data_IF_197502595448
#
_entry.id   IF_197502595448
#
_cell.length_a   1.000
_cell.length_b   1.000
_cell.length_c   1.000
_cell.angle_alpha   90.00
_cell.angle_beta   90.00
_cell.angle_gamma   90.00
#
_symmetry.space_group_name_H-M   'P 1'
#
loop_
_entity.id
_entity.type
_entity.pdbx_description
1 polymer ?
#
# COMPACT_ATOMS: atom_id res chain seq x y z
N UNK A 1 6.50 -79.46 39.98
CA UNK A 1 6.07 -78.28 38.77
C UNK A 1 5.36 -76.87 38.80
N UNK A 2 6.41 -76.14 38.70
CA UNK A 2 5.89 -74.46 38.58
C UNK A 2 5.16 -74.64 37.32
N UNK A 3 4.45 -73.54 36.92
CA UNK A 3 3.56 -73.14 35.51
C UNK A 3 4.20 -71.75 35.52
N UNK A 4 4.34 -70.95 34.57
CA UNK A 4 5.35 -69.56 34.66
C UNK A 4 4.25 -69.06 33.98
N UNK A 5 3.16 -68.39 34.17
CA UNK A 5 2.16 -68.00 32.86
C UNK A 5 3.07 -66.60 32.43
N UNK A 6 3.34 -66.19 31.51
CA UNK A 6 3.39 -65.28 30.89
C UNK A 6 2.76 -64.30 30.35
N UNK A 7 2.49 -63.27 31.22
CA UNK A 7 1.18 -62.20 30.70
C UNK A 7 1.89 -61.13 29.45
N UNK A 8 1.25 -61.53 28.21
CA UNK A 8 1.68 -60.48 27.15
C UNK A 8 0.70 -58.89 27.18
N UNK A 9 1.56 -57.93 28.09
CA UNK A 9 0.77 -56.84 27.57
C UNK A 9 0.93 -55.99 25.79
N UNK A 10 -0.16 -56.53 25.12
CA UNK A 10 -0.43 -55.76 24.33
C UNK A 10 -0.20 -53.86 24.39
N UNK A 11 0.62 -53.37 24.30
CA UNK A 11 0.93 -52.01 24.20
C UNK A 11 0.17 -51.25 22.98
N UNK A 12 -1.39 -51.32 22.77
CA UNK A 12 -2.07 -50.36 21.41
C UNK A 12 -1.40 -49.16 21.58
N UNK A 13 -0.48 -48.43 20.56
CA UNK A 13 0.02 -47.08 20.32
C UNK A 13 -1.55 -46.45 19.31
N UNK A 14 -2.23 -45.69 20.60
CA UNK A 14 -3.31 -44.70 19.14
C UNK A 14 -2.00 -43.73 18.63
N UNK A 15 -1.72 -44.03 17.19
CA UNK A 15 -1.81 -42.63 16.72
C UNK A 15 -2.52 -42.22 16.09
N UNK A 16 -2.58 -40.50 16.74
CA UNK A 16 -3.67 -39.75 16.51
C UNK A 16 -2.99 -39.14 15.35
N UNK A 17 -3.31 -39.36 14.19
CA UNK A 17 -3.04 -38.11 12.56
C UNK A 17 -3.57 -37.03 12.93
N UNK A 18 -3.24 -36.34 13.49
CA UNK A 18 -3.58 -34.62 13.43
C UNK A 18 -3.76 -34.41 11.82
N UNK A 19 -5.32 -34.22 11.90
CA UNK A 19 -5.84 -33.91 10.26
C UNK A 19 -5.52 -32.57 10.21
N UNK A 20 -4.85 -32.18 8.45
CA UNK A 20 -4.44 -30.80 8.61
C UNK A 20 -5.45 -29.89 9.00
N UNK A 21 -5.65 -28.98 9.76
CA UNK A 21 -6.74 -27.83 10.00
C UNK A 21 -6.18 -27.56 8.23
N UNK A 22 -7.63 -27.20 8.71
CA UNK A 22 -8.30 -27.04 6.94
C UNK A 22 -7.77 -25.42 7.04
N UNK A 23 -7.63 -24.53 6.50
CA UNK A 23 -6.92 -22.96 6.72
C UNK A 23 -8.64 -22.63 5.91
N UNK A 24 -9.19 -22.14 7.44
CA UNK A 24 -10.49 -21.37 7.01
C UNK A 24 -9.81 -20.08 5.75
N UNK A 25 -10.52 -19.98 5.02
CA UNK A 25 -10.22 -18.84 4.10
C UNK A 25 -10.71 -17.84 4.88
N UNK A 26 -9.67 -16.68 4.40
CA UNK A 26 -9.63 -15.35 5.01
C UNK A 26 -10.63 -14.64 4.40
N UNK A 27 -11.62 -13.80 5.19
CA UNK A 27 -12.76 -13.21 4.52
C UNK A 27 -12.18 -12.22 3.86
N UNK A 28 -12.51 -11.93 2.61
CA UNK A 28 -12.31 -10.94 1.49
C UNK A 28 -11.89 -9.68 2.46
N UNK A 29 -11.37 -8.55 2.43
CA UNK A 29 -11.27 -7.57 2.53
C UNK A 29 -12.53 -6.62 1.94
N UNK A 30 -12.96 -5.88 3.14
CA UNK A 30 -13.64 -4.88 2.52
C UNK A 30 -13.87 -3.58 1.39
N UNK A 31 -11.89 -3.47 1.68
CA UNK A 31 -11.71 -2.38 0.70
C UNK A 31 -12.04 -3.23 -0.72
N UNK A 32 -12.39 -4.21 -0.79
CA UNK A 32 -12.39 -4.52 -2.85
C UNK A 32 -13.53 -4.23 -2.90
N UNK A 33 -14.47 -4.18 -2.32
CA UNK A 33 -16.09 -3.72 -3.12
C UNK A 33 -16.70 -1.84 -2.61
N UNK A 34 -15.27 -1.58 -1.62
CA UNK A 34 -15.38 -0.31 -1.00
C UNK A 34 -15.04 0.43 -2.82
N UNK A 35 -13.52 -0.13 -2.74
CA UNK A 35 -12.65 0.59 -4.10
C UNK A 35 -13.08 -0.02 -5.56
N UNK A 36 -13.96 -1.03 -5.65
CA UNK A 36 -14.45 -1.23 -6.88
C UNK A 36 -14.99 0.02 -7.81
N UNK A 37 -14.85 -0.37 -8.83
CA UNK A 37 -15.24 0.61 -9.63
C UNK A 37 -16.78 0.71 -9.90
N UNK A 38 -17.15 2.31 -9.80
CA UNK A 38 -18.34 2.31 -9.87
C UNK A 38 -18.74 4.36 -10.51
N UNK A 39 -19.64 3.81 -11.75
CA UNK A 39 -19.60 4.96 -12.58
C UNK A 39 -20.38 6.51 -11.08
N UNK A 40 -20.11 7.04 -11.74
CA UNK A 40 -20.27 8.91 -10.89
C UNK A 40 -20.20 8.62 -9.68
N UNK A 41 -19.33 8.45 -9.17
CA UNK A 41 -18.35 7.78 -7.91
C UNK A 41 -17.01 9.30 -7.68
N UNK A 42 -17.35 9.95 -7.08
CA UNK A 42 -16.15 11.26 -6.33
C UNK A 42 -14.77 10.41 -6.56
N UNK A 43 -13.84 10.93 -7.09
CA UNK A 43 -13.07 10.59 -7.41
C UNK A 43 -12.32 10.75 -5.94
N UNK A 44 -10.71 9.37 -6.02
CA UNK A 44 -10.51 9.89 -4.78
C UNK A 44 -8.84 10.46 -4.95
N UNK A 45 -8.49 11.12 -3.93
CA UNK A 45 -6.55 11.37 -3.37
C UNK A 45 -6.41 10.44 -3.02
N UNK A 46 -5.42 10.06 -4.06
CA UNK A 46 -4.28 9.28 -3.25
C UNK A 46 -2.94 10.15 -2.97
N UNK A 47 -2.52 10.26 -1.81
CA UNK A 47 -1.28 11.00 -1.13
C UNK A 47 0.09 10.22 -1.46
N UNK A 48 0.89 10.35 -2.44
CA UNK A 48 2.19 10.09 -2.05
C UNK A 48 3.34 10.28 -1.55
N UNK A 49 3.79 9.31 -1.03
CA UNK A 49 4.78 9.09 -0.04
C UNK A 49 3.76 9.67 1.37
N UNK A 50 2.50 9.84 1.62
CA UNK A 50 1.71 10.08 2.60
C UNK A 50 2.21 11.92 2.62
N UNK A 51 2.39 12.64 1.76
CA UNK A 51 2.46 13.61 1.58
C UNK A 51 3.95 14.55 1.19
N UNK A 52 4.13 14.42 0.21
CA UNK A 52 5.37 15.12 -0.34
C UNK A 52 5.36 17.11 -0.68
N UNK A 53 6.64 17.30 -0.61
CA UNK A 53 6.46 18.79 -0.63
C UNK A 53 5.69 19.80 -0.10
N UNK A 54 5.29 19.45 1.49
CA UNK A 54 4.21 19.89 2.49
C UNK A 54 5.79 20.72 3.52
N UNK A 55 5.70 21.96 3.52
CA UNK A 55 6.49 22.83 4.14
C UNK A 55 6.48 22.09 6.06
N UNK A 56 7.30 21.70 6.62
CA UNK A 56 7.55 21.23 7.90
C UNK A 56 6.99 20.11 8.12
N UNK A 57 6.19 19.42 6.93
CA UNK A 57 5.99 18.34 7.07
C UNK A 57 6.92 16.91 5.78
N UNK A 58 7.60 16.07 7.04
CA UNK A 58 8.32 15.33 5.69
C UNK A 58 7.32 14.19 5.08
N UNK A 59 7.63 13.73 4.17
CA UNK A 59 7.96 12.72 3.65
C UNK A 59 7.44 11.36 4.08
N UNK A 60 6.73 10.40 3.75
CA UNK A 60 6.91 9.24 4.70
C UNK A 60 6.48 9.22 6.47
N UNK A 61 5.92 10.02 6.99
CA UNK A 61 5.73 10.52 8.71
C UNK A 61 4.33 10.73 8.92
N UNK A 62 4.19 10.36 10.12
CA UNK A 62 2.97 9.47 10.61
C UNK A 62 2.18 10.77 10.89
N UNK A 63 2.68 12.40 11.31
CA UNK A 63 2.45 13.73 11.44
C UNK A 63 1.91 14.24 10.48
N UNK A 64 2.74 14.25 9.19
CA UNK A 64 2.07 14.49 7.69
C UNK A 64 0.98 13.50 7.10
N UNK A 65 0.52 12.38 7.79
CA UNK A 65 -0.36 11.95 7.51
C UNK A 65 -1.46 12.43 8.06
N UNK A 66 -1.73 12.41 9.59
CA UNK A 66 -2.55 13.05 10.32
C UNK A 66 -3.15 14.70 10.15
N UNK A 67 -1.83 15.37 9.32
CA UNK A 67 -2.04 16.74 9.08
C UNK A 67 -3.39 16.90 7.39
N UNK A 68 -2.68 15.94 6.68
CA UNK A 68 -2.93 16.09 5.80
C UNK A 68 -4.74 15.09 5.77
N UNK A 69 -5.02 14.26 6.55
CA UNK A 69 -6.02 13.22 7.27
C UNK A 69 -7.30 14.38 7.66
N UNK A 70 -6.73 15.74 8.47
CA UNK A 70 -7.22 16.62 9.43
C UNK A 70 -7.98 17.41 8.29
N UNK A 71 -7.34 17.68 7.18
CA UNK A 71 -7.98 18.78 6.07
C UNK A 71 -8.21 17.94 5.16
N UNK A 72 -8.61 16.75 4.32
CA UNK A 72 -8.90 16.15 3.28
C UNK A 72 -9.22 15.03 3.50
N UNK A 73 -10.35 14.41 3.27
CA UNK A 73 -10.45 13.08 2.50
C UNK A 73 -9.66 12.42 1.79
N UNK A 74 -8.98 11.73 1.78
CA UNK A 74 -7.65 10.95 1.21
C UNK A 74 -7.30 9.16 1.27
N UNK A 75 -6.74 8.82 0.17
CA UNK A 75 -6.05 7.33 0.82
C UNK A 75 -4.18 7.78 0.68
N UNK A 76 -3.60 6.81 1.60
CA UNK A 76 -1.85 7.23 1.54
C UNK A 76 -1.24 6.52 0.74
N UNK A 77 -0.35 6.42 0.05
CA UNK A 77 1.04 5.74 -0.31
C UNK A 77 1.83 5.81 0.58
N UNK A 78 2.36 4.97 0.91
CA UNK A 78 4.01 5.05 2.05
C UNK A 78 4.79 4.02 1.56
N UNK A 79 5.66 4.33 1.97
CA UNK A 79 6.86 3.75 1.46
C UNK A 79 7.50 2.36 2.63
N UNK A 80 7.74 0.98 2.19
CA UNK A 80 7.72 0.39 3.14
C UNK A 80 9.70 -0.03 3.13
N UNK A 81 10.40 0.26 3.91
CA UNK A 81 11.86 -0.34 4.39
C UNK A 81 11.90 -0.92 5.52
N UNK A 82 13.49 -1.52 5.34
CA UNK A 82 13.88 -2.62 6.76
C UNK A 82 15.09 -1.79 7.32
N UNK A 83 14.96 -1.84 8.65
CA UNK A 83 16.34 -2.02 9.22
C UNK A 83 17.54 -2.95 9.14
N UNK A 84 18.17 -2.66 10.04
CA UNK A 84 19.44 -3.99 10.28
C UNK A 84 19.03 -4.87 11.06
N UNK A 85 18.04 -4.64 12.16
CA UNK A 85 17.45 -5.90 13.00
C UNK A 85 15.81 -6.32 12.51
N UNK A 86 16.10 -5.87 11.15
CA UNK A 86 14.52 -6.43 10.93
C UNK A 86 12.82 -6.25 11.32
N UNK A 87 13.36 -5.06 11.51
CA UNK A 87 12.04 -3.75 11.73
C UNK A 87 11.99 -3.09 10.62
N UNK A 88 10.28 -3.26 10.57
CA UNK A 88 9.87 -2.69 9.11
C UNK A 88 9.52 -1.11 9.35
N UNK A 89 9.69 0.05 8.82
CA UNK A 89 9.84 1.41 8.97
C UNK A 89 9.44 1.96 7.71
N UNK A 90 8.80 3.23 7.77
CA UNK A 90 8.38 4.42 6.57
C UNK A 90 9.35 4.44 6.40
N UNK A 91 9.98 4.43 5.31
CA UNK A 91 11.38 5.46 4.21
C UNK A 91 11.27 5.07 2.69
N UNK A 92 11.22 5.98 1.92
CA UNK A 92 11.21 6.06 0.40
C UNK A 92 13.04 5.30 -0.22
N UNK A 93 13.66 6.15 0.24
CA UNK A 93 15.49 5.81 -0.29
C UNK A 93 15.94 4.99 0.79
N UNK A 94 16.80 4.49 0.27
CA UNK A 94 17.79 3.19 1.03
C UNK A 94 18.52 4.39 1.82
N UNK A 95 19.02 5.28 1.46
CA UNK A 95 19.88 6.36 2.35
C UNK A 95 19.08 7.62 3.02
N UNK A 96 19.20 7.39 4.11
CA UNK A 96 18.80 8.53 5.29
C UNK A 96 18.87 9.57 4.81
N UNK A 97 20.22 10.57 3.89
CA UNK A 97 20.67 11.94 4.21
C UNK A 97 19.33 12.92 3.37
N UNK A 98 18.59 12.29 2.91
CA UNK A 98 17.04 12.94 2.15
C UNK A 98 16.41 13.72 2.74
N UNK A 99 15.86 13.32 3.70
CA UNK A 99 15.27 12.87 3.98
C UNK A 99 14.87 13.29 5.52
N UNK A 100 15.81 13.04 5.99
CA UNK A 100 16.45 12.89 7.83
C UNK A 100 17.81 13.57 7.77
N UNK A 101 18.36 14.09 9.12
CA UNK A 101 19.46 14.29 9.88
C UNK A 101 20.43 13.23 10.02
N UNK A 102 20.07 12.26 9.47
CA UNK A 102 20.81 10.94 8.99
C UNK A 102 21.90 11.00 7.97
N UNK A 103 22.62 9.92 8.06
CA UNK A 103 23.50 9.37 6.74
C UNK A 103 23.84 8.09 6.76
N UNK A 104 24.16 7.85 5.29
CA UNK A 104 24.32 5.86 5.12
C UNK A 104 23.13 5.20 5.14
N UNK A 105 23.40 3.86 5.02
CA UNK A 105 22.40 2.79 4.13
C UNK A 105 21.19 2.80 5.83
N UNK A 106 19.86 2.91 5.66
CA UNK A 106 19.06 2.96 6.50
C UNK A 106 19.03 0.74 6.90
N UNK A 107 20.06 -0.01 6.26
CA UNK A 107 20.12 -1.36 6.40
C UNK A 107 20.92 -1.78 7.53
N UNK A 108 22.33 -0.52 7.79
CA UNK A 108 23.22 -0.38 8.57
C UNK A 108 22.92 0.18 9.77
N UNK A 109 21.56 0.42 10.29
CA UNK A 109 21.28 0.73 11.38
C UNK A 109 19.81 -0.14 12.32
N UNK A 110 20.22 -0.28 12.99
CA UNK A 110 18.85 -0.92 14.17
C UNK A 110 17.39 0.56 14.34
N UNK A 111 16.38 -0.06 14.50
CA UNK A 111 15.37 1.00 14.55
C UNK A 111 16.11 1.59 16.04
N UNK A 112 16.44 1.26 17.14
CA UNK A 112 16.79 1.90 17.75
C UNK A 112 17.59 3.23 18.00
N UNK A 113 18.60 2.62 16.90
CA UNK A 113 19.82 3.89 16.60
C UNK A 113 19.29 4.74 15.41
N UNK A 114 18.19 4.48 14.87
CA UNK A 114 17.44 5.48 13.68
C UNK A 114 16.97 6.71 14.52
N UNK A 115 16.52 5.98 16.25
CA UNK A 115 15.47 7.17 16.76
C UNK A 115 16.30 8.90 17.03
N UNK A 116 18.05 8.45 16.98
CA UNK A 116 18.39 9.22 17.23
C UNK A 116 18.62 10.93 16.16
N UNK A 117 18.30 10.63 14.60
CA UNK A 117 17.92 11.43 13.68
C UNK A 117 16.21 11.91 13.46
N UNK A 118 16.61 13.12 13.37
CA UNK A 118 15.05 13.43 13.22
C UNK A 118 14.90 13.82 11.50
N UNK A 119 13.29 13.62 10.89
CA UNK A 119 13.01 13.58 9.67
C UNK A 119 12.88 15.33 9.44
N UNK A 120 13.67 15.44 8.31
CA UNK A 120 13.72 16.66 7.00
C UNK A 120 12.45 16.57 6.37
N UNK A 121 12.01 17.81 5.43
CA UNK A 121 11.20 17.94 4.54
C UNK A 121 12.14 18.54 3.24
N UNK A 122 11.32 18.62 2.36
CA UNK A 122 11.71 18.86 1.12
C UNK A 122 12.33 19.82 1.02
N UNK A 123 12.11 20.85 1.84
CA UNK A 123 12.85 22.23 1.48
C UNK A 123 14.27 22.18 2.63
N UNK A 124 14.24 21.37 3.22
CA UNK A 124 15.56 20.78 4.00
C UNK A 124 15.35 21.54 5.70
N UNK A 125 13.80 21.60 6.29
CA UNK A 125 13.17 22.15 7.50
C UNK A 125 13.79 20.85 7.95
N UNK A 126 14.20 20.90 9.42
CA UNK A 126 14.51 19.91 10.23
C UNK A 126 13.78 19.94 11.22
N UNK A 127 12.70 18.77 11.36
CA UNK A 127 11.32 18.21 12.32
C UNK A 127 11.88 17.72 13.55
N UNK A 128 11.05 17.73 14.15
CA UNK A 128 11.01 16.76 15.65
C UNK A 128 10.70 15.79 15.63
N UNK A 129 10.29 14.85 14.18
CA UNK A 129 9.77 14.15 14.27
C UNK A 129 10.78 12.72 13.87
N UNK A 130 10.49 11.81 13.83
CA UNK A 130 11.17 10.29 13.70
C UNK A 130 10.70 9.61 12.93
N UNK A 131 11.54 8.53 12.04
CA UNK A 131 11.03 7.49 11.35
C UNK A 131 10.03 6.57 12.11
N UNK A 132 8.86 6.62 11.22
CA UNK A 132 8.05 6.16 12.00
C UNK A 132 8.03 4.23 11.85
N UNK A 133 7.38 3.53 13.47
CA UNK A 133 7.45 2.27 12.79
C UNK A 133 5.83 1.89 11.95
N UNK A 134 5.89 0.98 10.81
CA UNK A 134 5.15 0.57 10.22
C UNK A 134 4.22 -0.14 11.07
N UNK A 135 4.31 -0.64 11.99
CA UNK A 135 2.91 -1.09 12.69
C UNK A 135 2.28 0.13 13.84
N UNK A 136 3.11 1.33 13.98
CA UNK A 136 2.22 2.09 14.20
C UNK A 136 1.28 3.09 13.33
N UNK A 137 1.55 2.86 12.66
CA UNK A 137 1.07 3.58 10.84
C UNK A 137 0.11 3.02 10.73
N UNK A 138 0.23 1.18 11.06
CA UNK A 138 -1.03 0.57 10.73
C UNK A 138 -2.44 0.51 11.69
N UNK A 139 -1.65 0.94 12.49
CA UNK A 139 -2.84 0.83 14.09
C UNK A 139 -2.94 2.15 14.19
N UNK A 140 -2.60 3.24 13.70
CA UNK A 140 -3.13 4.18 13.70
C UNK A 140 -4.41 4.75 12.13
N UNK A 141 -4.08 4.03 11.09
CA UNK A 141 -5.11 3.96 10.50
C UNK A 141 -6.25 3.34 10.25
N UNK A 142 -6.02 1.95 11.04
CA UNK A 142 -6.85 1.11 11.04
C UNK A 142 -7.87 2.09 12.58
N UNK A 143 -7.20 2.51 13.25
CA UNK A 143 -8.55 3.23 14.37
C UNK A 143 -8.96 4.82 13.49
N UNK A 144 -8.41 5.26 12.79
CA UNK A 144 -9.27 6.71 12.04
C UNK A 144 -9.90 6.18 10.83
N UNK A 145 -9.88 4.62 9.89
CA UNK A 145 -10.31 4.04 8.75
C UNK A 145 -9.44 4.43 7.74
N UNK A 146 -8.26 4.90 8.23
CA UNK A 146 -7.60 5.74 6.74
C UNK A 146 -6.92 4.50 5.71
N UNK A 147 -7.41 4.44 4.57
CA UNK A 147 -6.72 3.65 3.79
C UNK A 147 -5.00 4.00 3.46
N UNK A 148 -4.40 3.07 3.32
CA UNK A 148 -3.24 2.88 2.91
C UNK A 148 -2.45 1.86 2.06
N UNK A 149 -2.04 2.19 0.71
CA UNK A 149 -1.26 1.74 -0.24
C UNK A 149 0.17 1.82 -0.14
N UNK A 150 0.51 0.50 -0.09
CA UNK A 150 1.73 0.08 0.72
C UNK A 150 2.77 -0.14 -0.53
N UNK A 151 3.78 0.68 -0.87
CA UNK A 151 4.91 0.35 -1.44
C UNK A 151 5.84 -0.85 -0.98
N UNK A 152 6.47 -1.31 -1.08
CA UNK A 152 7.12 -2.98 -0.65
C UNK A 152 8.62 -2.14 -1.49
N UNK A 153 9.63 -1.83 -0.58
CA UNK A 153 11.49 -1.52 -1.26
C UNK A 153 11.93 -2.71 -1.52
N UNK A 154 12.68 -3.03 -2.07
CA UNK A 154 13.66 -4.13 -2.52
C UNK A 154 14.33 -4.86 -1.18
N UNK A 155 14.20 -4.11 -0.11
CA UNK A 155 15.07 -4.83 0.68
C UNK A 155 14.07 -5.73 1.94
N UNK A 156 12.11 -5.67 1.64
CA UNK A 156 11.44 -6.28 2.15
C UNK A 156 11.04 -7.22 1.19
N UNK A 157 10.62 -8.13 1.70
CA UNK A 157 9.22 -9.35 1.42
C UNK A 157 7.90 -8.90 1.60
N UNK A 158 7.14 -9.01 0.72
CA UNK A 158 5.75 -9.02 0.47
C UNK A 158 5.31 -10.14 2.08
N UNK A 159 6.08 -10.44 2.33
CA UNK A 159 5.49 -11.94 3.28
C UNK A 159 5.13 -11.17 4.66
N UNK A 160 6.96 -10.22 4.68
CA UNK A 160 7.23 -9.64 6.24
C UNK A 160 5.84 -8.98 5.78
N UNK A 161 5.35 -7.74 4.67
CA UNK A 161 4.25 -6.64 5.46
C UNK A 161 3.45 -7.43 5.31
N UNK A 162 2.69 -8.49 4.97
CA UNK A 162 1.39 -9.36 4.96
C UNK A 162 1.17 -9.51 6.24
N UNK A 163 2.38 -10.38 7.03
CA UNK A 163 2.10 -10.70 8.27
C UNK A 163 1.60 -10.01 9.33
N UNK A 164 2.63 -8.17 9.15
CA UNK A 164 2.49 -7.34 10.03
C UNK A 164 0.84 -6.74 10.05
N UNK A 165 0.33 -6.64 8.46
CA UNK A 165 -1.04 -6.14 8.27
C UNK A 165 -1.79 -7.40 9.20
N UNK A 166 -1.67 -8.48 8.90
CA UNK A 166 -2.49 -9.60 9.37
C UNK A 166 -2.72 -9.41 10.84
N UNK A 167 -1.22 -8.95 11.44
CA UNK A 167 -1.03 -9.01 13.00
C UNK A 167 -1.90 -7.85 13.62
N UNK A 168 -2.02 -6.93 12.68
CA UNK A 168 -2.89 -5.90 13.47
C UNK A 168 -3.73 -5.34 13.02
N UNK A 169 -4.81 -6.64 12.34
CA UNK A 169 -6.18 -6.97 11.91
C UNK A 169 -6.41 -5.65 11.05
N UNK A 170 -4.92 -4.98 9.85
CA UNK A 170 -5.00 -4.10 8.98
C UNK A 170 -5.14 -4.06 7.73
N UNK A 171 -6.22 -5.33 7.55
CA UNK A 171 -6.44 -5.83 5.88
C UNK A 171 -7.50 -4.98 5.19
N UNK A 172 -8.75 -4.75 6.78
CA UNK A 172 -9.46 -3.90 5.39
C UNK A 172 -8.92 -2.35 5.78
N UNK A 173 -8.09 -1.68 5.60
CA UNK A 173 -7.57 -0.61 5.36
C UNK A 173 -6.30 -0.59 4.29
N UNK A 174 -5.82 -1.72 3.57
CA UNK A 174 -4.45 -2.06 3.55
C UNK A 174 -4.71 -2.83 1.88
N UNK A 175 -3.91 -2.11 0.88
CA UNK A 175 -3.84 -2.28 -0.63
C UNK A 175 -2.32 -2.15 -0.68
N UNK A 176 -2.02 -3.31 -1.37
CA UNK A 176 -0.18 -3.52 -1.61
C UNK A 176 0.08 -3.39 -2.99
N UNK A 177 1.04 -2.39 -3.43
CA UNK A 177 1.50 -1.85 -4.41
C UNK A 177 2.48 -3.39 -4.75
N UNK A 178 1.84 -3.45 -6.36
CA UNK A 178 2.99 -4.39 -7.46
C UNK A 178 3.14 -3.34 -8.42
N UNK A 179 4.60 -3.68 -9.19
CA UNK A 179 4.76 -3.29 -10.38
C UNK A 179 5.10 -3.91 -11.75
N UNK A 180 4.85 -5.61 -11.20
CA UNK A 180 4.93 -6.16 -12.54
C UNK A 180 4.33 -7.47 -12.06
N UNK A 181 4.08 -8.50 -13.24
CA UNK A 181 3.10 -9.92 -12.89
C UNK A 181 4.15 -10.67 -11.75
N UNK A 182 4.97 -10.84 -11.71
CA UNK A 182 5.62 -11.66 -10.37
C UNK A 182 5.58 -11.19 -9.12
N UNK A 183 5.66 -9.84 -8.97
CA UNK A 183 4.84 -9.18 -7.48
C UNK A 183 3.58 -9.42 -7.29
N UNK A 184 2.32 -9.46 -8.45
CA UNK A 184 1.35 -9.06 -7.86
C UNK A 184 0.77 -10.67 -7.75
N UNK A 185 1.30 -11.78 -8.59
CA UNK A 185 1.49 -12.99 -8.17
C UNK A 185 1.74 -13.16 -7.07
N UNK A 186 3.21 -13.07 -6.22
CA UNK A 186 3.10 -12.92 -5.15
C UNK A 186 2.55 -12.13 -4.31
N UNK A 187 2.08 -11.17 -4.24
CA UNK A 187 1.42 -10.73 -3.44
C UNK A 187 0.12 -11.22 -3.00
N UNK A 188 -0.97 -11.81 -4.29
CA UNK A 188 -1.99 -12.72 -4.12
C UNK A 188 -1.59 -13.70 -3.34
N UNK A 189 -0.72 -14.32 -3.61
CA UNK A 189 -0.63 -15.96 -3.03
C UNK A 189 -0.80 -15.50 -1.71
N UNK A 190 0.18 -14.81 -1.21
CA UNK A 190 0.77 -14.42 -0.08
C UNK A 190 -0.87 -13.82 1.07
N UNK A 191 -1.49 -13.08 0.63
CA UNK A 191 -2.91 -12.58 1.05
C UNK A 191 -4.25 -12.18 -0.24
N UNK A 192 -4.69 -13.38 -0.92
CA UNK A 192 -5.68 -12.91 -1.71
C UNK A 192 -6.92 -12.47 -1.43
N UNK A 193 -7.06 -12.70 0.24
CA UNK A 193 -8.05 -11.54 0.88
C UNK A 193 -7.91 -10.26 0.37
N UNK A 194 -6.75 -9.67 0.19
CA UNK A 194 -6.17 -8.04 0.03
C UNK A 194 -6.66 -7.65 -1.72
N UNK A 195 -6.79 -6.23 -1.53
CA UNK A 195 -6.80 -5.46 -2.95
C UNK A 195 -5.10 -5.43 -3.15
N UNK A 196 -5.27 -5.18 -4.65
CA UNK A 196 -3.92 -5.17 -4.83
C UNK A 196 -3.89 -3.38 -5.96
N UNK A 197 -3.05 -2.77 -5.55
CA UNK A 197 -2.44 -1.59 -6.68
C UNK A 197 -1.33 -2.65 -7.66
N UNK A 198 -2.31 -2.86 -8.98
CA UNK A 198 -1.19 -3.68 -10.04
C UNK A 198 -1.26 -2.60 -11.10
N UNK A 199 0.20 -2.67 -11.86
CA UNK A 199 0.33 -2.20 -12.82
C UNK A 199 -0.05 -2.84 -14.19
N UNK A 200 -1.34 -1.89 -14.78
CA UNK A 200 -1.72 -1.64 -16.34
C UNK A 200 -1.66 -0.40 -16.71
N UNK A 201 -0.21 -0.44 -17.53
CA UNK A 201 0.03 0.70 -18.46
C UNK A 201 -0.32 0.77 -19.40
N UNK A 202 -0.77 -0.23 -20.26
CA UNK A 202 -1.33 -0.60 -21.42
C UNK A 202 -2.11 -1.79 -21.66
N UNK A 203 -2.33 -2.12 -23.07
CA UNK A 203 -3.47 -3.28 -23.75
C UNK A 203 -2.51 -4.69 -22.81
N UNK A 204 -1.00 -4.46 -23.32
CA UNK A 204 -0.17 -6.12 -22.90
C UNK A 204 0.00 -6.46 -21.59
N UNK A 205 -0.32 -5.13 -20.67
CA UNK A 205 0.00 -5.24 -19.29
C UNK A 205 -1.27 -6.19 -18.45
N UNK A 206 -2.28 -5.27 -19.20
CA UNK A 206 -3.78 -5.70 -18.78
C UNK A 206 -4.02 -7.58 -19.05
N UNK A 207 -3.79 -7.46 -20.27
CA UNK A 207 -3.69 -8.80 -20.81
C UNK A 207 -3.15 -9.61 -20.10
N UNK A 208 -2.05 -10.05 -19.62
CA UNK A 208 -0.88 -10.69 -18.32
C UNK A 208 -1.97 -10.86 -17.61
N UNK A 209 -2.57 -9.83 -16.47
CA UNK A 209 -3.37 -9.80 -15.69
C UNK A 209 -4.40 -10.36 -15.74
N UNK A 210 -5.51 -10.44 -17.06
CA UNK A 210 -6.41 -10.86 -17.29
C UNK A 210 -6.29 -12.79 -17.34
N UNK A 211 -5.16 -13.06 -17.75
CA UNK A 211 -4.39 -14.42 -17.72
C UNK A 211 -3.98 -15.08 -16.43
N UNK A 212 -3.79 -13.85 -15.52
CA UNK A 212 -3.46 -14.38 -13.99
C UNK A 212 -4.46 -15.17 -13.50
N UNK A 213 -3.78 -15.58 -12.12
CA UNK A 213 -5.14 -16.28 -11.38
C UNK A 213 -5.52 -14.94 -10.39
N UNK A 214 -5.24 -13.76 -10.41
CA UNK A 214 -5.68 -12.52 -9.57
C UNK A 214 -7.00 -12.26 -10.38
N UNK A 215 -8.04 -12.20 -9.47
CA UNK A 215 -9.14 -11.74 -10.01
C UNK A 215 -9.43 -10.28 -10.18
N UNK A 216 -10.15 -9.85 -11.09
CA UNK A 216 -10.30 -8.84 -11.50
C UNK A 216 -10.65 -7.90 -10.43
N UNK A 217 -11.72 -8.09 -9.64
CA UNK A 217 -12.43 -7.79 -8.39
C UNK A 217 -11.29 -7.45 -7.37
N UNK A 218 -9.85 -7.76 -7.06
CA UNK A 218 -8.69 -7.79 -6.38
C UNK A 218 -7.70 -6.58 -6.93
N UNK A 219 -8.30 -5.78 -8.18
CA UNK A 219 -7.24 -5.32 -8.94
C UNK A 219 -7.98 -3.68 -8.65
N UNK A 220 -6.81 -2.70 -8.37
CA UNK A 220 -6.81 -1.42 -8.99
C UNK A 220 -5.49 -1.22 -9.65
N UNK A 221 -6.10 -0.47 -10.99
CA UNK A 221 -5.36 -0.81 -11.89
C UNK A 221 -4.44 0.92 -12.11
N UNK A 222 -2.94 0.91 -11.73
CA UNK A 222 -2.09 1.59 -12.09
C UNK A 222 -1.66 2.40 -13.28
N UNK A 223 -2.73 3.34 -14.01
CA UNK A 223 -2.48 3.41 -15.88
C UNK A 223 -0.85 3.83 -15.96
N UNK A 224 -0.19 4.05 -14.73
CA UNK A 224 1.21 4.56 -14.72
C UNK A 224 1.31 6.27 -14.52
N UNK A 225 2.47 6.93 -15.00
CA UNK A 225 2.22 8.53 -14.86
C UNK A 225 2.40 9.64 -15.92
N UNK A 226 1.28 8.46 -16.92
CA UNK A 226 0.75 9.14 -18.14
C UNK A 226 -0.09 9.31 -18.40
N UNK A 227 -1.20 10.17 -19.26
CA UNK A 227 -2.58 10.07 -20.01
C UNK A 227 -2.32 8.59 -20.88
N UNK A 228 -3.33 7.73 -20.46
CA UNK A 228 -3.91 6.55 -21.59
C UNK A 228 -5.08 7.40 -22.40
N UNK A 229 -5.51 6.70 -23.30
CA UNK A 229 -6.61 6.98 -23.96
C UNK A 229 -7.92 6.66 -23.26
N UNK A 230 -8.56 7.41 -23.40
CA UNK A 230 -10.08 6.98 -22.86
C UNK A 230 -10.62 5.50 -23.18
N UNK A 231 -10.51 5.21 -24.27
CA UNK A 231 -10.87 4.02 -24.73
C UNK A 231 -10.08 2.56 -23.78
N UNK A 232 -9.00 3.15 -23.20
CA UNK A 232 -8.48 1.96 -21.94
C UNK A 232 -9.23 2.28 -21.00
N UNK A 233 -9.15 3.36 -20.55
CA UNK A 233 -9.61 3.85 -19.08
C UNK A 233 -11.23 2.88 -19.28
N UNK A 234 -12.05 3.38 -20.37
CA UNK A 234 -13.18 2.23 -20.26
C UNK A 234 -13.12 1.20 -20.26
N UNK A 235 -11.91 0.49 -20.82
CA UNK A 235 -11.96 -0.84 -21.08
C UNK A 235 -11.57 -1.63 -19.27
N UNK A 236 -10.86 -0.93 -18.96
CA UNK A 236 -11.07 -1.16 -17.49
C UNK A 236 -12.26 -1.44 -16.30
N UNK A 237 -12.86 -0.15 -16.86
CA UNK A 237 -14.65 0.26 -16.52
C UNK A 237 -15.10 -0.43 -16.67
N UNK A 238 -15.06 -1.80 -17.85
CA UNK A 238 -16.09 -2.23 -18.23
C UNK A 238 -15.83 -4.00 -17.50
N UNK A 239 -14.35 -3.54 -17.21
CA UNK A 239 -14.01 -5.01 -15.99
C UNK A 239 -14.64 -5.13 -14.72
N UNK A 240 -14.78 -3.67 -14.45
CA UNK A 240 -15.02 -3.47 -12.83
C UNK A 240 -13.89 -2.93 -12.06
N UNK A 241 -12.99 -2.73 -13.12
CA UNK A 241 -11.64 -2.31 -12.49
C UNK A 241 -11.18 -0.68 -12.05
N UNK A 242 -11.27 0.11 -11.39
CA UNK A 242 -10.78 1.20 -10.69
C UNK A 242 -9.42 1.71 -11.29
N UNK A 243 -9.42 2.64 -12.13
CA UNK A 243 -7.96 3.42 -12.68
C UNK A 243 -7.80 4.18 -12.07
N UNK A 244 -6.45 4.06 -11.37
CA UNK A 244 -5.49 4.63 -10.77
C UNK A 244 -4.33 5.63 -11.63
N UNK A 245 -4.61 6.87 -11.65
CA UNK A 245 -3.73 7.94 -12.61
C UNK A 245 -2.38 8.61 -11.62
N UNK A 246 -1.04 8.43 -11.62
CA UNK A 246 0.22 8.42 -11.10
C UNK A 246 0.19 10.32 -11.96
N UNK A 247 -0.01 11.00 -10.88
CA UNK A 247 0.10 12.63 -11.34
C UNK A 247 1.45 13.02 -10.75
N UNK A 248 1.89 12.66 -10.23
CA UNK A 248 3.38 12.83 -9.83
C UNK A 248 4.29 13.34 -10.74
N UNK A 249 4.96 14.43 -10.59
CA UNK A 249 6.10 14.67 -11.72
C UNK A 249 5.38 15.60 -12.49
N UNK A 250 5.44 15.17 -13.61
CA UNK A 250 5.03 15.76 -15.08
C UNK A 250 3.46 16.11 -14.98
N UNK A 251 2.28 15.56 -14.66
CA UNK A 251 1.08 15.57 -14.74
C UNK A 251 0.65 16.86 -13.67
N UNK A 252 1.20 16.98 -12.03
CA UNK A 252 1.35 17.54 -11.32
C UNK A 252 1.82 19.25 -11.42
N UNK A 253 2.70 18.93 -12.63
CA UNK A 253 3.63 20.61 -12.80
C UNK A 253 3.08 21.34 -13.99
N UNK A 254 2.11 20.52 -14.63
CA UNK A 254 1.43 20.70 -15.56
C UNK A 254 0.06 21.56 -15.31
N UNK A 255 -0.51 20.70 -14.27
CA UNK A 255 -1.37 21.40 -13.68
C UNK A 255 -1.52 22.84 -12.80
N UNK A 256 0.05 22.98 -11.88
CA UNK A 256 0.48 23.53 -11.28
C UNK A 256 0.83 24.99 -12.66
N UNK A 257 1.10 24.85 -13.26
CA UNK A 257 1.54 25.33 -14.65
C UNK A 257 0.32 26.42 -15.49
N UNK A 258 -0.71 25.21 -15.75
CA UNK A 258 -1.70 25.75 -16.38
C UNK A 258 -3.06 25.86 -15.91
N UNK A 259 -3.16 25.57 -14.66
CA UNK A 259 -4.37 25.61 -13.73
C UNK A 259 -4.85 23.98 -13.32
N UNK A 260 -4.99 23.85 -11.93
CA UNK A 260 -5.34 22.88 -10.84
C UNK A 260 -6.77 22.13 -12.01
N UNK A 261 -7.64 22.79 -12.54
CA UNK A 261 -8.72 22.93 -13.07
C UNK A 261 -8.85 21.33 -14.39
N UNK A 262 -7.12 20.90 -14.42
CA UNK A 262 -6.61 19.50 -15.41
C UNK A 262 -6.59 18.60 -14.41
N UNK A 263 -7.21 18.54 -13.25
CA UNK A 263 -7.47 17.67 -12.48
C UNK A 263 -8.96 16.98 -12.38
N UNK A 264 -9.78 17.59 -12.92
CA UNK A 264 -11.06 17.47 -13.20
C UNK A 264 -10.99 16.83 -14.39
N UNK A 265 -10.43 17.64 -15.50
CA UNK A 265 -10.18 16.64 -17.08
C UNK A 265 -9.74 15.30 -16.64
N UNK A 266 -8.84 15.32 -15.94
CA UNK A 266 -7.71 13.81 -16.12
C UNK A 266 -9.20 12.96 -15.37
N UNK A 267 -10.09 12.75 -14.32
CA UNK A 267 -11.09 12.73 -14.05
C UNK A 267 -11.90 12.49 -15.47
N UNK A 268 -12.60 13.21 -15.94
CA UNK A 268 -13.86 13.72 -17.14
C UNK A 268 -13.47 12.50 -18.25
N UNK A 269 -11.73 11.91 -18.38
CA UNK A 269 -11.18 11.13 -19.22
C UNK A 269 -11.54 9.74 -18.84
N UNK A 270 -11.69 9.06 -17.36
CA UNK A 270 -12.28 7.84 -16.93
C UNK A 270 -11.13 7.89 -15.35
N UNK A 271 -10.70 8.56 -14.91
CA UNK A 271 -9.36 8.39 -14.22
C UNK A 271 -10.15 8.34 -12.52
N UNK A 272 -9.85 7.42 -11.67
CA UNK A 272 -11.29 7.47 -10.52
C UNK A 272 -10.23 7.54 -9.35
N UNK A 273 -8.59 7.54 -9.44
CA UNK A 273 -7.65 7.75 -8.26
C UNK A 273 -6.96 8.50 -8.72
N UNK A 274 -6.35 9.97 -8.40
CA UNK A 274 -5.40 10.62 -8.53
C UNK A 274 -4.35 10.56 -7.24
N UNK A 275 -3.31 9.71 -8.24
CA UNK A 275 -2.27 9.65 -7.15
C UNK A 275 -0.80 10.83 -6.95
N UNK A 276 -1.28 11.96 -6.64
CA UNK A 276 -0.10 13.39 -6.57
C UNK A 276 0.42 13.48 -5.54
N UNK A 277 1.96 14.37 -5.67
CA UNK A 277 2.20 15.37 -4.99
C UNK A 277 1.68 16.45 -4.81
N UNK A 278 0.62 16.65 -4.98
CA UNK A 278 -0.45 18.54 -4.52
C UNK A 278 -1.46 18.03 -4.13
N UNK A 279 -1.87 17.45 -2.89
CA UNK A 279 -3.22 16.70 -2.78
C UNK A 279 -4.16 17.79 -2.59
N UNK A 280 -3.87 18.64 -1.88
CA UNK A 280 -4.56 19.85 -1.40
C UNK A 280 -5.34 20.61 -2.59
N UNK A 281 -4.35 21.03 -3.45
CA UNK A 281 -4.96 21.47 -5.01
C UNK A 281 -5.54 20.43 -5.85
N UNK A 282 -5.52 19.47 -5.91
CA UNK A 282 -6.43 18.15 -6.37
C UNK A 282 -7.62 17.94 -5.61
N UNK A 283 -7.51 18.14 -4.15
CA UNK A 283 -8.91 18.17 -3.87
C UNK A 283 -9.45 19.28 -3.84
N UNK A 284 -9.07 20.06 -3.81
CA UNK A 284 -9.86 21.42 -3.98
C UNK A 284 -10.52 21.71 -5.37
N UNK A 285 -9.29 21.20 -6.31
CA UNK A 285 -9.96 21.24 -8.28
C UNK A 285 -11.42 20.50 -8.23
N UNK A 286 -11.13 19.38 -7.32
CA UNK A 286 -12.40 18.39 -7.57
C UNK A 286 -13.36 18.33 -6.69
N UNK A 287 -13.74 19.63 -6.19
CA UNK A 287 -14.74 19.94 -4.89
C UNK A 287 -14.45 19.10 -4.03
N UNK A 288 -13.63 18.17 -3.46
CA UNK A 288 -13.11 17.37 -2.45
C UNK A 288 -13.30 17.75 -0.85
N UNK A 289 -13.93 17.19 -0.32
CA UNK A 289 -14.13 18.39 1.19
C UNK A 289 -14.20 17.32 2.66
N UNK A 290 -14.02 17.53 3.83
CA UNK A 290 -14.00 16.63 5.11
C UNK A 290 -15.73 16.61 5.43
#
# INVERSE_FOLDING_TARGET
MKYIVILCLFVVSFSCKEEPKKQEASAKSVLIERLAYQANKTPVISVHRGGKSIENYPENCLETLKYINDSIPAVYEIDIAKTKDNVLVLMHDNSLGRTSTGEGDITNYTYQELLQYNLEDDFGNETTFKIPLFKDVLLWAKANNVILTIDIKKSVSVEQVVALVKETGAEDISVIITYDMKQASAAYKAAPELLLSVSARNDKELDWLLHSEIPTENMIAFTGTRLSPEAFYKKLHDLGITCMLGTLGNLDKQAQAKGDHLYQKWVDLGVDVIATDRPFAAAASLNIKK
#
